data_IF_480335290355
#
_entry.id   IF_480335290355
#
_cell.length_a   1.000
_cell.length_b   1.000
_cell.length_c   1.000
_cell.angle_alpha   90.00
_cell.angle_beta   90.00
_cell.angle_gamma   90.00
#
_symmetry.space_group_name_H-M   'P 1'
#
loop_
_entity.id
_entity.type
_entity.pdbx_description
1 polymer ?
#
# COMPACT_ATOMS: atom_id res chain seq x y z
N UNK A 1 14.97 8.96 18.14
CA UNK A 1 14.08 7.70 17.73
C UNK A 1 15.18 7.27 16.87
N UNK A 2 14.78 5.47 16.76
CA UNK A 2 14.81 4.89 15.26
C UNK A 2 14.69 5.41 13.94
N UNK A 3 15.34 5.64 12.85
CA UNK A 3 14.36 5.97 11.89
C UNK A 3 13.92 4.76 11.06
N UNK A 4 12.97 4.49 10.33
CA UNK A 4 12.81 3.58 9.68
C UNK A 4 13.30 3.57 7.92
N UNK A 5 13.69 2.62 7.98
CA UNK A 5 14.33 2.14 6.24
C UNK A 5 13.34 2.42 5.45
N UNK A 6 14.34 3.69 4.30
CA UNK A 6 13.49 3.42 2.86
C UNK A 6 13.07 2.88 2.37
N UNK A 7 13.86 1.45 2.51
CA UNK A 7 14.08 0.32 1.34
C UNK A 7 12.58 -0.29 1.44
N UNK A 8 12.52 -0.40 2.82
CA UNK A 8 11.01 -1.25 3.33
C UNK A 8 9.81 -0.97 2.17
N UNK A 9 9.93 0.87 2.31
CA UNK A 9 8.68 0.90 1.47
C UNK A 9 8.49 0.90 0.08
N UNK A 10 10.09 1.15 -0.58
CA UNK A 10 10.00 0.75 -1.93
C UNK A 10 9.78 -0.39 -2.23
N UNK A 11 10.34 -1.23 -0.89
CA UNK A 11 10.21 -2.95 -1.60
C UNK A 11 8.92 -3.19 -1.67
N UNK A 12 7.46 -3.08 -0.82
CA UNK A 12 6.40 -3.13 -0.61
C UNK A 12 6.26 -2.62 -1.98
N UNK A 13 6.19 -1.49 -2.29
CA UNK A 13 5.44 -1.12 -3.32
C UNK A 13 5.53 -1.63 -4.54
N UNK A 14 7.23 -1.86 -4.72
CA UNK A 14 7.44 -2.69 -6.15
C UNK A 14 7.25 -3.82 -6.24
N UNK A 15 6.40 -4.87 -4.68
CA UNK A 15 6.09 -5.93 -4.97
C UNK A 15 4.73 -6.04 -5.58
N UNK A 16 3.59 -4.66 -5.04
CA UNK A 16 2.30 -4.58 -5.79
C UNK A 16 2.36 -4.04 -7.23
N UNK A 17 3.24 -3.23 -7.64
CA UNK A 17 3.51 -2.36 -9.29
C UNK A 17 4.33 -3.94 -9.96
N UNK A 18 4.81 -4.76 -9.20
CA UNK A 18 5.35 -5.83 -9.97
C UNK A 18 3.57 -6.90 -10.23
N UNK A 19 3.21 -7.52 -9.20
CA UNK A 19 2.42 -8.29 -9.60
C UNK A 19 1.37 -7.48 -11.15
N UNK A 20 0.70 -6.37 -10.40
CA UNK A 20 0.06 -5.75 -11.43
C UNK A 20 0.57 -6.13 -13.08
N UNK A 21 2.00 -5.71 -12.79
CA UNK A 21 2.54 -5.79 -14.50
C UNK A 21 2.59 -7.21 -15.10
N UNK A 22 2.94 -8.09 -13.99
CA UNK A 22 3.34 -9.30 -14.14
C UNK A 22 2.32 -10.03 -14.68
N UNK A 23 0.52 -9.28 -14.17
CA UNK A 23 -0.60 -10.23 -14.31
C UNK A 23 -1.48 -9.19 -15.41
N UNK A 24 -0.83 -8.53 -16.41
CA UNK A 24 -1.87 -7.11 -16.62
C UNK A 24 -2.95 -7.76 -17.79
N UNK A 25 -2.58 -8.86 -18.61
CA UNK A 25 -3.12 -9.22 -19.68
C UNK A 25 -4.66 -10.12 -18.96
N UNK A 26 -4.19 -11.00 -17.56
CA UNK A 26 -5.49 -11.46 -16.74
C UNK A 26 -6.11 -10.38 -16.21
N UNK A 27 -5.61 -9.63 -15.71
CA UNK A 27 -6.04 -8.69 -14.71
C UNK A 27 -7.15 -7.65 -15.94
N UNK A 28 -7.02 -7.26 -17.06
CA UNK A 28 -7.77 -6.81 -18.02
C UNK A 28 -9.00 -7.68 -18.15
N UNK A 29 -8.90 -8.94 -18.41
CA UNK A 29 -9.90 -10.14 -18.73
C UNK A 29 -10.69 -10.14 -17.56
N UNK A 30 -9.98 -10.07 -16.25
CA UNK A 30 -11.42 -10.05 -14.96
C UNK A 30 -11.84 -8.82 -15.10
N UNK A 31 -11.21 -7.63 -15.07
CA UNK A 31 -11.84 -6.38 -15.33
C UNK A 31 -13.34 -5.85 -15.46
N UNK A 32 -12.76 -6.99 -17.63
CA UNK A 32 -14.00 -6.52 -18.53
C UNK A 32 -15.23 -7.67 -17.48
N UNK A 33 -14.64 -8.57 -17.16
CA UNK A 33 -16.13 -9.28 -16.90
C UNK A 33 -16.47 -8.98 -15.49
N UNK A 34 -16.20 -8.70 -14.58
CA UNK A 34 -16.32 -8.59 -13.39
C UNK A 34 -16.44 -6.68 -12.71
N UNK A 35 -15.55 -5.84 -13.79
CA UNK A 35 -15.81 -4.20 -13.31
C UNK A 35 -15.03 -3.98 -12.10
N UNK A 36 -15.19 -2.90 -11.67
CA UNK A 36 -14.31 -2.23 -10.96
C UNK A 36 -14.39 -2.29 -9.67
N UNK A 37 -15.63 -2.73 -9.17
CA UNK A 37 -15.57 -2.46 -7.44
C UNK A 37 -15.05 -4.18 -7.32
N UNK A 38 -15.29 -5.25 -8.03
CA UNK A 38 -14.99 -6.71 -8.08
C UNK A 38 -13.78 -6.66 -7.48
N UNK A 39 -12.75 -6.07 -8.84
CA UNK A 39 -11.95 -5.55 -8.93
C UNK A 39 -11.32 -5.37 -8.21
N UNK A 40 -11.65 -4.52 -7.21
CA UNK A 40 -10.68 -3.00 -5.98
C UNK A 40 -10.88 -4.34 -5.29
N UNK A 41 -11.81 -5.34 -4.97
CA UNK A 41 -12.13 -6.21 -3.08
C UNK A 41 -10.49 -7.40 -3.91
N UNK A 42 -10.71 -8.16 -5.26
CA UNK A 42 -9.50 -8.74 -5.01
C UNK A 42 -8.03 -8.08 -4.97
N UNK A 43 -7.52 -6.52 -5.18
CA UNK A 43 -6.66 -6.07 -4.86
C UNK A 43 -6.87 -5.66 -3.75
N UNK A 44 -7.49 -5.46 -2.84
CA UNK A 44 -7.69 -4.99 -1.75
C UNK A 44 -7.56 -6.60 -0.47
N UNK A 45 -7.97 -7.31 -1.08
CA UNK A 45 -7.49 -8.47 -0.50
C UNK A 45 -6.68 -9.22 -0.33
N UNK A 46 -5.39 -9.16 -1.45
CA UNK A 46 -4.66 -9.60 -1.88
C UNK A 46 -3.21 -8.42 -1.04
N UNK A 47 -3.90 -7.30 -0.78
CA UNK A 47 -2.72 -6.31 -0.53
C UNK A 47 -2.82 -5.92 0.75
N UNK A 48 -3.85 -5.91 1.58
CA UNK A 48 -4.12 -6.08 3.07
C UNK A 48 -3.13 -5.84 4.03
N UNK A 49 -2.72 -8.09 3.56
CA UNK A 49 -1.76 -8.33 4.69
C UNK A 49 -0.26 -7.83 4.24
N UNK A 50 -0.29 -7.07 3.29
CA UNK A 50 1.02 -6.60 2.95
C UNK A 50 0.79 -5.01 3.85
N UNK A 51 0.43 -4.36 3.53
CA UNK A 51 0.18 -3.15 4.30
C UNK A 51 0.21 -3.34 6.07
N UNK A 52 -0.20 -4.38 6.20
CA UNK A 52 -0.45 -4.59 7.91
C UNK A 52 1.09 -5.07 8.27
N UNK A 53 2.04 -5.60 7.43
CA UNK A 53 3.28 -6.07 7.46
C UNK A 53 4.39 -5.21 7.75
N UNK A 54 3.82 -3.61 6.96
CA UNK A 54 4.71 -2.51 6.98
C UNK A 54 4.52 -1.86 8.19
N UNK A 55 2.78 -1.88 8.40
CA UNK A 55 2.68 -0.90 9.43
C UNK A 55 3.69 -1.39 10.86
N UNK A 56 3.38 -3.00 11.62
CA UNK A 56 3.60 -3.78 11.94
C UNK A 56 5.32 -3.32 12.61
N UNK A 57 6.36 -3.80 11.09
CA UNK A 57 7.74 -3.39 10.86
C UNK A 57 7.85 -2.01 11.18
N UNK A 58 7.30 -1.27 10.73
CA UNK A 58 7.19 0.24 11.28
C UNK A 58 7.38 0.82 12.68
N UNK A 59 6.08 0.18 13.31
CA UNK A 59 6.26 0.48 14.51
C UNK A 59 7.18 -0.66 15.68
N UNK A 60 7.78 -1.54 15.02
CA UNK A 60 8.66 -2.59 15.79
C UNK A 60 9.94 -1.84 15.56
N UNK A 61 10.68 -0.76 14.48
CA UNK A 61 11.76 -0.36 14.19
C UNK A 61 11.82 0.92 14.97
N UNK A 62 10.16 1.65 15.28
CA UNK A 62 10.54 3.10 16.15
C UNK A 62 10.57 2.13 17.87
N UNK A 63 10.33 0.85 17.93
CA UNK A 63 9.92 0.81 18.95
C UNK A 63 8.88 1.18 20.15
N UNK A 64 8.04 1.51 19.47
CA UNK A 64 7.01 1.86 20.40
C UNK A 64 5.49 0.56 19.67
N UNK A 65 4.39 1.04 20.70
CA UNK A 65 2.91 0.35 20.59
C UNK A 65 1.87 1.46 20.36
N UNK A 66 1.62 1.69 19.22
CA UNK A 66 0.43 2.11 19.05
C UNK A 66 -0.80 1.53 19.34
N UNK A 67 -1.86 2.29 19.39
CA UNK A 67 -3.24 1.74 19.60
C UNK A 67 -3.41 0.93 18.70
N UNK A 68 -4.41 -0.30 18.44
CA UNK A 68 -4.86 -1.47 17.76
C UNK A 68 -5.71 -1.16 16.71
N UNK A 69 -6.99 -0.06 17.60
CA UNK A 69 -7.81 0.56 16.71
C UNK A 69 -7.42 1.44 15.49
N UNK A 70 -6.28 2.11 15.63
CA UNK A 70 -5.74 2.66 14.84
C UNK A 70 -4.98 2.18 13.58
N UNK A 71 -3.99 1.50 14.36
CA UNK A 71 -2.93 0.68 12.91
C UNK A 71 -3.85 0.01 12.39
N UNK A 72 -5.21 -0.64 12.69
CA UNK A 72 -5.98 -1.18 11.95
C UNK A 72 -6.68 -0.27 10.94
N UNK A 73 -7.41 0.85 11.64
CA UNK A 73 -7.79 2.44 10.62
C UNK A 73 -6.72 2.46 9.10
N UNK A 74 -5.24 2.62 9.64
CA UNK A 74 -4.83 2.53 8.97
C UNK A 74 -4.20 1.65 7.62
N UNK A 75 -4.12 0.38 8.32
CA UNK A 75 -4.19 -0.59 7.40
C UNK A 75 -5.49 -0.44 6.26
N UNK A 76 -6.57 -0.03 6.68
CA UNK A 76 -7.29 -0.27 5.37
C UNK A 76 -7.20 1.09 4.90
N UNK A 77 -6.96 2.20 5.70
CA UNK A 77 -6.86 3.51 4.78
C UNK A 77 -5.76 3.45 3.67
N UNK A 78 -4.64 2.74 3.75
CA UNK A 78 -3.24 2.66 3.14
C UNK A 78 -4.03 1.78 2.05
N UNK A 79 -4.40 0.63 2.42
CA UNK A 79 -5.00 -0.78 1.14
C UNK A 79 -5.57 0.05 0.62
N UNK A 80 -6.77 0.76 0.86
CA UNK A 80 -7.77 1.70 0.29
C UNK A 80 -7.17 2.07 -0.98
N UNK A 81 -6.21 3.28 -0.68
CA UNK A 81 -5.79 4.44 -1.52
C UNK A 81 -4.57 3.56 -2.47
N UNK A 82 -4.16 2.11 -1.83
CA UNK A 82 -3.38 1.88 -2.73
C UNK A 82 -4.43 0.91 -4.17
N UNK A 83 -5.10 -0.05 -3.53
CA UNK A 83 -6.19 -0.72 -4.09
C UNK A 83 -6.81 0.71 -5.68
N UNK A 84 -7.06 1.53 -5.30
CA UNK A 84 -8.05 2.50 -6.05
C UNK A 84 -6.82 2.95 -6.88
N UNK A 85 -5.44 3.59 -6.73
CA UNK A 85 -4.38 3.77 -7.34
C UNK A 85 -3.78 2.73 -8.58
N UNK A 86 -3.93 1.36 -8.10
CA UNK A 86 -3.82 0.34 -9.16
C UNK A 86 -4.70 0.35 -10.49
N UNK A 87 -5.91 0.11 -10.06
CA UNK A 87 -7.18 0.61 -10.93
C UNK A 87 -7.39 1.51 -11.93
N UNK A 88 -6.88 2.29 -11.35
CA UNK A 88 -6.26 3.70 -11.93
C UNK A 88 -5.41 3.33 -12.93
N UNK A 89 -4.25 3.02 -12.70
CA UNK A 89 -3.13 3.08 -13.43
C UNK A 89 -3.66 1.93 -14.50
N UNK A 90 -4.02 0.94 -14.19
CA UNK A 90 -4.54 -0.40 -14.88
C UNK A 90 -5.37 0.05 -16.27
N UNK A 91 -6.44 0.61 -15.51
CA UNK A 91 -7.74 1.11 -16.50
C UNK A 91 -7.00 2.80 -17.42
N UNK A 92 -6.30 3.43 -17.14
CA UNK A 92 -5.63 4.43 -17.66
C UNK A 92 -4.36 4.16 -18.54
N UNK A 93 -4.11 2.81 -18.94
CA UNK A 93 -3.17 2.52 -19.99
C UNK A 93 -2.11 3.26 -19.99
N UNK A 94 -0.82 3.44 -18.85
CA UNK A 94 0.37 4.28 -18.49
C UNK A 94 0.16 5.16 -18.92
N UNK A 95 -0.77 6.27 -18.11
CA UNK A 95 -0.72 7.37 -17.74
C UNK A 95 0.29 7.78 -17.08
N UNK A 96 0.85 7.40 -16.40
CA UNK A 96 1.72 7.31 -15.13
C UNK A 96 2.97 6.56 -15.45
N UNK A 97 4.54 6.84 -15.34
CA UNK A 97 4.89 6.19 -15.11
C UNK A 97 5.45 5.54 -14.02
N UNK A 98 5.67 4.13 -14.09
CA UNK A 98 5.63 2.72 -12.85
C UNK A 98 6.86 3.30 -11.70
N UNK A 99 8.02 4.14 -12.47
CA UNK A 99 8.94 4.38 -11.52
C UNK A 99 8.53 5.24 -10.68
N UNK A 100 7.82 6.16 -11.31
CA UNK A 100 7.28 7.64 -10.66
C UNK A 100 5.86 7.19 -9.40
N UNK A 101 5.65 6.57 -9.91
CA UNK A 101 4.52 6.02 -9.10
C UNK A 101 4.68 5.62 -8.07
N UNK A 102 6.37 4.62 -7.94
CA UNK A 102 7.01 4.05 -6.60
C UNK A 102 7.46 4.70 -5.75
N UNK A 103 8.17 5.84 -6.47
CA UNK A 103 8.69 6.74 -5.83
C UNK A 103 7.51 7.60 -5.05
N UNK A 104 6.40 8.08 -5.50
CA UNK A 104 5.10 8.70 -4.89
C UNK A 104 4.52 7.99 -3.36
N UNK A 105 4.82 6.94 -4.12
CA UNK A 105 3.90 5.98 -2.99
C UNK A 105 4.97 5.89 -1.53
N UNK A 106 6.08 5.80 -2.23
CA UNK A 106 7.18 5.28 -0.97
C UNK A 106 7.46 6.58 0.06
N UNK A 107 7.14 7.86 -1.06
CA UNK A 107 7.12 8.85 -0.85
C UNK A 107 6.02 9.66 0.56
N UNK A 108 4.73 9.22 0.16
CA UNK A 108 3.45 8.94 1.71
C UNK A 108 3.86 8.30 2.38
N UNK A 109 4.50 6.79 2.31
CA UNK A 109 4.47 5.72 3.44
C UNK A 109 5.77 6.31 4.22
N UNK A 110 6.77 6.96 3.83
CA UNK A 110 7.86 7.16 4.67
C UNK A 110 7.24 8.59 5.33
N UNK A 111 6.60 9.33 4.89
CA UNK A 111 6.48 10.86 5.56
C UNK A 111 5.23 10.60 6.13
N UNK A 112 4.19 9.84 5.93
CA UNK A 112 3.16 9.88 6.70
C UNK A 112 3.01 8.69 7.57
N UNK A 113 3.57 7.73 7.88
CA UNK A 113 3.21 6.41 8.79
C UNK A 113 3.86 6.56 9.72
N UNK A 114 5.27 7.01 10.03
CA UNK A 114 5.77 7.26 11.63
C UNK A 114 5.43 8.40 12.46
N UNK A 115 5.00 9.20 11.60
CA UNK A 115 4.60 10.55 12.55
C UNK A 115 2.97 9.84 13.11
N UNK A 116 2.08 8.80 11.83
CA UNK A 116 0.61 8.78 12.86
C UNK A 116 0.81 7.84 13.73
N UNK A 117 1.85 6.85 13.37
CA UNK A 117 2.06 6.05 14.37
C UNK A 117 3.16 6.46 15.92
N UNK A 118 3.55 7.57 15.72
CA UNK A 118 3.95 8.41 16.62
C UNK A 118 2.85 9.16 17.85
N UNK A 119 1.50 9.35 16.77
CA UNK A 119 0.53 10.45 17.52
C UNK A 119 -0.24 9.31 18.50
N UNK A 120 -0.13 8.32 18.16
CA UNK A 120 -1.10 6.49 18.48
C UNK A 120 -0.26 6.28 19.62
N UNK A 121 0.59 6.67 20.35
CA UNK A 121 1.37 6.11 20.86
C UNK A 121 0.18 5.65 22.60
N UNK A 122 0.27 3.92 23.24
CA UNK A 122 -0.40 3.38 23.96
C UNK A 122 0.54 3.58 25.12
N UNK A 123 0.59 4.89 26.52
CA UNK A 123 1.43 4.86 27.90
C UNK A 123 1.45 3.45 27.88
#
# INVERSE_FOLDING_TARGET
>A
GKQVKPLMYVLAVLFVLNYVQTNKHLLCCAYDSMGREEMKRFFYADFIGITQSVICDTERQMGIHAEEQFKEFLSHFYTEAIAGLLIGEFTNKGAHDPEQVVEYLSRVLKNSLPSLLASAIVP
#
